data_IF_333150038094
#
_entry.id   IF_333150038094
#
_cell.length_a   1.000
_cell.length_b   1.000
_cell.length_c   1.000
_cell.angle_alpha   90.00
_cell.angle_beta   90.00
_cell.angle_gamma   90.00
#
_symmetry.space_group_name_H-M   'P 1'
#
loop_
_entity.id
_entity.type
_entity.pdbx_description
1 polymer ?
#
# COMPACT_ATOMS: atom_id res chain seq x y z
N UNK A 1 3.76 21.30 -6.70
CA UNK A 1 4.19 21.25 -4.63
C UNK A 1 5.38 21.58 -4.74
N UNK A 2 5.63 22.91 -3.97
CA UNK A 2 6.99 23.12 -3.33
C UNK A 2 7.85 22.34 -2.06
N UNK A 3 8.59 21.14 -2.55
CA UNK A 3 9.04 20.36 -1.20
C UNK A 3 10.31 20.43 -0.53
N UNK A 4 11.39 21.21 -1.97
CA UNK A 4 12.58 20.88 -1.27
C UNK A 4 13.41 21.64 0.15
N UNK A 5 12.57 22.65 0.73
CA UNK A 5 12.84 23.03 1.61
C UNK A 5 12.30 22.50 3.17
N UNK A 6 11.36 21.77 2.65
CA UNK A 6 9.89 20.39 3.94
C UNK A 6 11.30 20.22 4.88
N UNK A 7 10.76 20.05 5.87
CA UNK A 7 10.75 19.15 7.02
C UNK A 7 10.65 18.00 6.58
N UNK A 8 11.98 16.86 6.78
CA UNK A 8 12.04 15.29 6.37
C UNK A 8 11.12 14.66 7.86
N UNK A 9 10.19 13.61 7.57
CA UNK A 9 10.43 12.64 8.51
C UNK A 9 11.39 11.78 9.01
N UNK A 10 11.08 11.42 10.41
CA UNK A 10 12.03 10.59 10.81
C UNK A 10 11.24 9.17 10.87
N UNK A 11 9.96 8.39 10.14
CA UNK A 11 9.29 7.78 10.80
C UNK A 11 9.61 6.74 8.41
N UNK A 12 10.68 7.95 8.23
CA UNK A 12 10.87 6.78 6.76
C UNK A 12 12.31 5.79 7.25
N UNK A 13 12.07 4.43 6.77
CA UNK A 13 12.35 3.78 6.35
C UNK A 13 13.03 2.96 5.27
N UNK A 14 14.59 3.39 4.83
CA UNK A 14 14.62 2.70 3.66
C UNK A 14 15.46 1.16 3.51
N UNK A 15 14.72 0.16 2.92
CA UNK A 15 15.05 -1.00 2.77
C UNK A 15 15.54 -1.40 1.49
N UNK A 16 14.96 -0.97 0.39
CA UNK A 16 15.95 -0.48 -0.49
C UNK A 16 17.33 -1.39 -0.65
N UNK A 17 17.18 -2.46 -1.71
CA UNK A 17 18.67 -2.86 -2.30
C UNK A 17 18.81 -3.91 -0.82
N UNK A 18 18.33 -4.08 0.19
CA UNK A 18 18.39 -5.17 1.27
C UNK A 18 17.72 -6.20 0.71
N UNK A 19 18.95 -7.11 0.18
CA UNK A 19 17.93 -9.00 -0.04
C UNK A 19 17.86 -9.43 1.34
N UNK A 20 16.34 -10.05 1.32
CA UNK A 20 16.20 -10.88 2.40
C UNK A 20 17.34 -11.90 2.40
N UNK A 21 17.85 -12.32 3.81
CA UNK A 21 18.80 -13.01 3.91
C UNK A 21 18.56 -13.81 3.12
N UNK A 22 19.59 -14.86 2.20
CA UNK A 22 18.98 -16.13 1.91
C UNK A 22 19.98 -16.79 2.63
N UNK A 23 18.95 -17.87 3.47
CA UNK A 23 19.36 -18.47 4.48
C UNK A 23 19.45 -18.20 6.05
N UNK A 24 18.33 -17.79 6.60
CA UNK A 24 17.53 -17.92 7.75
C UNK A 24 17.71 -19.68 7.62
N UNK A 25 18.46 -20.40 7.93
CA UNK A 25 18.28 -22.03 8.14
C UNK A 25 17.74 -22.00 9.32
N UNK A 26 16.25 -22.71 8.54
CA UNK A 26 15.51 -22.90 9.20
C UNK A 26 15.83 -23.98 10.44
N UNK A 27 16.13 -23.15 11.73
CA UNK A 27 16.33 -23.79 13.33
C UNK A 27 15.04 -24.04 13.55
N UNK A 28 15.16 -25.70 13.04
CA UNK A 28 14.01 -26.32 13.67
C UNK A 28 13.75 -27.79 12.62
N UNK A 29 14.64 -28.14 11.98
CA UNK A 29 14.87 -29.70 12.03
C UNK A 29 16.00 -30.27 12.51
N UNK A 30 16.12 -29.92 13.65
CA UNK A 30 16.76 -31.07 14.38
C UNK A 30 16.30 -32.10 13.96
N UNK A 31 17.40 -33.56 14.13
CA UNK A 31 16.89 -34.44 13.10
C UNK A 31 15.76 -35.58 13.71
N UNK A 32 15.26 -35.01 14.71
CA UNK A 32 13.10 -35.47 15.07
C UNK A 32 12.47 -35.47 13.53
N UNK A 33 12.83 -34.00 13.46
CA UNK A 33 11.87 -33.64 12.36
C UNK A 33 11.93 -34.05 10.63
N UNK A 34 13.56 -34.79 10.05
CA UNK A 34 13.58 -35.53 9.67
C UNK A 34 13.09 -36.77 9.06
N UNK A 35 13.02 -37.17 10.49
CA UNK A 35 13.00 -38.09 10.72
C UNK A 35 11.05 -38.85 10.36
N UNK A 36 10.62 -37.69 10.75
CA UNK A 36 8.81 -37.79 10.85
C UNK A 36 8.90 -37.44 9.27
N UNK A 37 9.22 -37.29 8.83
CA UNK A 37 9.37 -37.24 6.78
C UNK A 37 9.62 -38.59 6.23
N UNK A 38 10.57 -38.89 6.59
CA UNK A 38 11.22 -40.34 6.26
C UNK A 38 9.96 -41.57 6.66
N UNK A 39 9.58 -41.18 7.50
CA UNK A 39 9.09 -41.98 8.51
C UNK A 39 7.06 -42.37 7.57
N UNK A 40 7.11 -40.97 7.41
CA UNK A 40 5.49 -40.56 6.13
C UNK A 40 5.91 -41.16 5.40
N UNK A 41 7.27 -40.50 4.59
CA UNK A 41 7.58 -41.10 3.25
C UNK A 41 7.51 -43.02 3.09
N UNK A 42 8.12 -43.74 3.84
CA UNK A 42 8.05 -45.08 3.94
C UNK A 42 6.81 -45.48 4.08
N UNK A 43 5.61 -45.11 5.20
CA UNK A 43 4.63 -45.26 4.82
C UNK A 43 4.05 -45.23 3.58
N UNK A 44 3.88 -44.37 2.98
CA UNK A 44 3.19 -43.95 1.48
C UNK A 44 3.67 -44.31 0.49
N UNK A 45 4.23 -45.23 0.80
CA UNK A 45 5.85 -46.36 -0.13
C UNK A 45 6.66 -45.65 -0.86
N UNK A 46 7.21 -44.14 -0.38
CA UNK A 46 8.50 -43.99 -1.12
C UNK A 46 10.07 -43.87 -0.56
N UNK A 47 10.90 -44.60 -1.49
CA UNK A 47 11.89 -44.75 -1.01
C UNK A 47 12.96 -44.18 -0.77
N UNK A 48 13.45 -43.91 0.72
CA UNK A 48 14.22 -43.02 1.58
C UNK A 48 15.42 -42.45 0.83
N UNK A 49 16.24 -43.55 -0.02
CA UNK A 49 17.43 -43.15 -0.80
C UNK A 49 17.21 -41.76 -1.24
N UNK A 50 16.15 -41.48 -1.71
CA UNK A 50 15.36 -40.46 -2.56
C UNK A 50 16.15 -38.85 -2.16
N UNK A 51 16.02 -39.25 -0.85
CA UNK A 51 16.32 -37.75 0.36
C UNK A 51 17.85 -37.90 0.61
N UNK A 52 18.26 -38.87 0.95
CA UNK A 52 20.07 -39.34 0.82
C UNK A 52 20.99 -39.12 -0.20
N UNK A 53 20.50 -38.97 -1.59
CA UNK A 53 21.65 -38.81 -2.50
C UNK A 53 21.41 -37.33 -3.08
N UNK A 54 21.04 -36.00 -2.19
CA UNK A 54 21.11 -34.79 -2.37
C UNK A 54 19.78 -34.28 -3.77
N UNK A 55 19.50 -33.42 -3.04
CA UNK A 55 18.26 -32.89 -4.24
C UNK A 55 19.83 -32.18 -5.13
N UNK A 56 19.74 -32.13 -6.59
CA UNK A 56 20.56 -31.50 -7.72
C UNK A 56 20.54 -30.11 -7.32
N UNK A 57 21.33 -29.58 -7.06
CA UNK A 57 21.60 -28.37 -6.86
C UNK A 57 21.37 -27.13 -8.06
N UNK A 58 20.01 -26.84 -8.49
CA UNK A 58 19.97 -25.93 -9.38
C UNK A 58 20.79 -25.05 -9.39
N UNK A 59 21.89 -24.79 -10.12
CA UNK A 59 22.87 -23.78 -10.26
C UNK A 59 21.49 -22.89 -11.44
N UNK A 60 20.98 -21.91 -10.42
CA UNK A 60 20.49 -20.87 -11.15
C UNK A 60 22.26 -20.26 -11.93
N UNK A 61 22.46 -19.26 -13.11
CA UNK A 61 23.38 -18.74 -13.37
C UNK A 61 22.95 -17.15 -12.38
N UNK A 62 24.40 -17.42 -11.94
CA UNK A 62 24.20 -16.23 -11.02
C UNK A 62 24.53 -14.96 -11.75
N UNK A 63 24.02 -13.97 -12.42
CA UNK A 63 23.87 -12.73 -12.83
C UNK A 63 24.32 -12.09 -11.90
N UNK A 64 25.51 -11.51 -11.72
CA UNK A 64 26.52 -10.63 -11.20
C UNK A 64 25.48 -9.71 -11.29
N UNK A 65 24.85 -8.69 -10.75
CA UNK A 65 24.15 -7.24 -10.80
C UNK A 65 25.09 -6.59 -9.37
N UNK A 66 25.88 -6.41 -10.57
CA UNK A 66 27.31 -5.17 -10.13
C UNK A 66 26.59 -4.38 -9.04
N UNK A 67 26.81 -4.27 -7.80
CA UNK A 67 25.73 -3.02 -6.82
C UNK A 67 26.62 -1.71 -7.37
N UNK A 68 26.40 -0.78 -8.78
CA UNK A 68 26.82 0.24 -8.61
C UNK A 68 26.36 0.95 -7.76
N UNK A 69 26.78 1.69 -6.80
CA UNK A 69 26.47 2.30 -5.52
C UNK A 69 25.40 3.26 -5.58
N UNK A 70 24.69 4.08 -4.81
CA UNK A 70 23.87 4.88 -5.25
C UNK A 70 24.11 6.30 -6.05
N UNK A 71 23.42 6.40 -6.64
CA UNK A 71 23.37 7.62 -7.02
C UNK A 71 22.49 8.76 -6.42
N UNK A 72 22.76 9.89 -6.46
CA UNK A 72 22.13 10.90 -5.63
C UNK A 72 20.50 11.42 -6.00
N UNK A 73 20.43 10.80 -7.44
CA UNK A 73 18.88 10.77 -7.73
C UNK A 73 17.66 9.47 -6.86
N UNK A 74 18.31 8.69 -6.39
CA UNK A 74 17.56 8.02 -5.52
C UNK A 74 17.05 8.53 -4.29
N UNK A 75 17.72 9.10 -3.88
CA UNK A 75 17.92 10.10 -2.76
C UNK A 75 16.97 11.34 -2.83
N UNK A 76 16.67 12.08 -3.92
CA UNK A 76 16.12 12.92 -4.31
C UNK A 76 14.42 13.06 -4.30
N UNK A 77 14.33 10.81 -4.68
CA UNK A 77 12.69 10.40 -4.19
C UNK A 77 12.55 9.74 -2.71
N UNK A 78 13.29 9.62 -2.47
CA UNK A 78 13.35 9.41 -0.74
C UNK A 78 13.34 10.28 -0.39
N UNK A 79 13.94 11.24 -0.12
CA UNK A 79 14.23 12.96 0.68
C UNK A 79 12.19 13.50 0.08
N UNK A 80 11.77 13.71 -1.62
CA UNK A 80 10.45 13.82 -1.97
C UNK A 80 9.18 13.00 -0.56
N UNK A 81 9.66 11.51 -0.43
CA UNK A 81 8.84 10.97 -0.10
C UNK A 81 8.77 11.44 1.69
N UNK A 82 10.18 11.71 2.21
CA UNK A 82 10.05 11.95 3.87
C UNK A 82 9.62 13.62 3.88
N UNK A 83 9.38 14.30 3.07
CA UNK A 83 8.72 15.60 3.14
C UNK A 83 7.20 15.29 3.00
N UNK A 84 6.79 14.66 1.92
CA UNK A 84 5.70 14.52 1.68
C UNK A 84 5.35 13.46 3.38
N UNK A 85 5.75 12.47 4.02
CA UNK A 85 5.48 11.78 5.11
C UNK A 85 5.29 12.90 6.11
N UNK A 86 5.87 13.74 6.39
CA UNK A 86 6.37 14.44 7.27
C UNK A 86 5.24 15.45 7.11
N UNK A 87 4.55 16.54 6.09
CA UNK A 87 3.41 17.12 5.62
C UNK A 87 2.34 16.23 6.28
N UNK A 88 2.15 15.12 5.61
CA UNK A 88 1.00 14.25 5.90
C UNK A 88 0.94 14.25 7.76
N UNK A 89 1.95 13.56 8.13
CA UNK A 89 2.02 14.16 10.28
C UNK A 89 1.42 15.21 10.75
N UNK A 90 2.14 16.13 9.86
CA UNK A 90 1.62 17.49 10.72
C UNK A 90 0.60 18.08 10.49
N UNK A 91 -0.29 17.50 9.49
CA UNK A 91 -1.72 18.24 8.81
C UNK A 91 -2.48 17.29 9.50
N UNK A 92 -1.97 15.62 10.14
CA UNK A 92 -2.55 15.11 10.33
C UNK A 92 -2.74 15.12 12.19
N UNK A 93 -1.67 15.13 12.49
CA UNK A 93 -1.62 15.51 14.05
C UNK A 93 -2.59 17.06 14.68
N UNK A 94 -2.16 18.23 13.68
CA UNK A 94 -3.39 19.39 13.42
C UNK A 94 -4.72 19.05 14.01
N UNK A 95 -5.35 18.11 12.78
CA UNK A 95 -6.80 17.40 12.28
C UNK A 95 -7.02 16.84 13.63
N UNK A 96 -6.56 15.80 13.92
CA UNK A 96 -6.36 14.91 15.17
C UNK A 96 -6.80 16.14 16.37
N UNK A 97 -5.89 16.51 17.05
CA UNK A 97 -6.37 17.46 17.90
C UNK A 97 -7.01 18.34 18.18
N UNK A 98 -7.84 18.98 17.05
CA UNK A 98 -9.18 19.55 16.73
C UNK A 98 -10.19 18.88 17.06
N UNK A 99 -9.73 17.53 16.93
CA UNK A 99 -11.46 16.75 17.00
C UNK A 99 -11.08 16.09 18.76
N UNK A 100 -10.09 16.28 19.51
CA UNK A 100 -9.64 15.85 21.03
C UNK A 100 -8.95 14.19 20.78
N UNK A 101 -8.86 14.02 19.66
CA UNK A 101 -7.78 13.36 19.27
C UNK A 101 -6.41 13.12 19.54
N UNK A 102 -5.80 12.15 19.68
CA UNK A 102 -3.94 11.93 19.12
C UNK A 102 -3.94 10.87 17.84
N UNK A 103 -3.07 11.79 16.83
CA UNK A 103 -2.67 11.18 15.68
C UNK A 103 -1.46 10.09 15.90
N UNK A 104 -1.47 8.82 15.55
CA UNK A 104 -0.60 8.16 15.68
C UNK A 104 0.37 8.23 14.21
N UNK A 105 1.63 8.37 14.27
CA UNK A 105 2.87 8.71 12.96
C UNK A 105 3.11 7.60 12.52
N UNK A 106 2.56 6.63 11.29
CA UNK A 106 2.78 5.68 10.57
C UNK A 106 4.45 5.58 9.96
N UNK A 107 4.66 4.34 10.23
CA UNK A 107 6.50 3.99 9.92
C UNK A 107 6.27 3.61 8.13
N UNK A 108 6.86 4.27 7.57
CA UNK A 108 6.69 3.68 6.27
C UNK A 108 8.34 3.26 5.65
N UNK A 109 7.85 2.28 4.84
CA UNK A 109 9.45 1.30 4.53
C UNK A 109 9.28 1.45 2.99
N UNK A 110 10.24 1.79 2.69
CA UNK A 110 10.69 1.96 1.05
C UNK A 110 11.70 0.89 0.86
N UNK A 111 11.25 -0.11 0.01
CA UNK A 111 12.01 -1.25 -0.25
C UNK A 111 11.47 -1.83 -2.25
N UNK A 112 12.38 -2.29 -2.64
CA UNK A 112 12.76 -2.49 -3.61
C UNK A 112 11.52 -4.04 -4.50
N UNK A 113 11.41 -5.31 -3.29
CA UNK A 113 10.61 -5.94 -4.19
C UNK A 113 9.62 -6.70 -3.44
N UNK A 114 9.91 -6.89 -1.85
CA UNK A 114 8.75 -7.11 -1.06
C UNK A 114 9.45 -6.84 0.69
N UNK A 115 8.20 -6.27 1.56
CA UNK A 115 8.41 -6.36 2.80
C UNK A 115 7.41 -7.06 3.25
N UNK A 116 7.94 -7.95 4.49
CA UNK A 116 7.07 -8.33 5.57
C UNK A 116 6.03 -6.97 6.48
N UNK A 117 5.17 -7.37 6.38
CA UNK A 117 4.03 -6.46 7.25
C UNK A 117 3.34 -7.31 8.22
N UNK A 118 2.85 -6.52 8.98
CA UNK A 118 1.71 -7.01 10.42
C UNK A 118 0.83 -7.45 9.75
N UNK A 119 0.27 -7.53 8.39
CA UNK A 119 -0.69 -8.44 7.38
C UNK A 119 -0.32 -9.30 6.48
N UNK A 120 1.12 -9.17 6.06
CA UNK A 120 1.93 -10.86 5.61
C UNK A 120 2.54 -10.00 4.62
N UNK A 121 3.49 -10.82 3.39
CA UNK A 121 4.28 -9.98 2.53
C UNK A 121 3.68 -9.24 1.83
N UNK A 122 3.73 -7.50 1.78
CA UNK A 122 2.74 -6.59 1.12
C UNK A 122 3.31 -6.28 -0.04
N UNK A 123 2.63 -6.21 -0.98
CA UNK A 123 3.16 -5.22 -2.34
C UNK A 123 3.34 -3.92 -2.01
N UNK A 124 2.49 -3.10 -1.51
CA UNK A 124 1.98 -1.96 -1.05
C UNK A 124 1.39 -1.22 -0.05
N UNK A 125 1.25 -0.22 0.61
CA UNK A 125 0.91 -0.12 1.98
C UNK A 125 -0.56 -0.19 2.48
N UNK A 126 -0.56 -1.00 3.48
CA UNK A 126 -1.58 -1.20 4.48
C UNK A 126 -2.12 -0.13 5.43
N UNK A 127 -3.07 0.27 5.76
CA UNK A 127 -3.47 1.10 6.93
C UNK A 127 -4.59 0.90 7.75
N UNK A 128 -4.97 1.05 8.83
CA UNK A 128 -5.54 0.80 9.67
C UNK A 128 -7.26 0.46 9.28
N UNK A 129 -7.65 1.22 8.58
CA UNK A 129 -8.86 1.03 8.43
C UNK A 129 -9.41 -0.25 7.39
N UNK A 130 -8.26 -0.61 6.68
CA UNK A 130 -8.01 -1.97 6.09
C UNK A 130 -8.68 -3.14 6.81
N UNK A 131 -8.43 -2.58 7.94
CA UNK A 131 -8.36 -4.27 8.45
C UNK A 131 -10.36 -4.56 8.64
N UNK A 132 -10.52 -3.52 9.22
CA UNK A 132 -12.77 -3.92 9.09
C UNK A 132 -13.17 -4.30 7.83
N UNK A 133 -12.24 -3.55 6.55
CA UNK A 133 -12.97 -4.23 5.22
C UNK A 133 -12.43 -5.34 4.93
N UNK A 134 -11.06 -5.83 5.15
CA UNK A 134 -10.85 -6.99 5.06
C UNK A 134 -11.81 -8.46 5.78
N UNK A 135 -12.23 -8.35 7.18
CA UNK A 135 -13.15 -8.86 7.65
C UNK A 135 -13.97 -9.09 7.35
N UNK A 136 -15.04 -7.52 6.61
CA UNK A 136 -16.17 -7.88 5.88
C UNK A 136 -15.96 -8.64 4.35
N UNK A 137 -14.52 -8.47 3.48
CA UNK A 137 -14.62 -8.91 2.53
C UNK A 137 -14.33 -10.54 2.68
N UNK A 138 -13.94 -10.96 3.74
CA UNK A 138 -13.97 -12.13 4.25
C UNK A 138 -15.24 -13.10 4.45
N UNK A 139 -16.19 -12.51 4.38
CA UNK A 139 -17.34 -12.84 4.76
C UNK A 139 -18.88 -12.50 3.66
N UNK A 140 -17.91 -11.68 2.45
CA UNK A 140 -18.59 -11.11 1.70
C UNK A 140 -18.41 -12.59 0.41
N UNK A 141 -19.65 -12.05 -0.89
CA UNK A 141 -19.79 -12.62 -2.01
C UNK A 141 -18.51 -11.60 -3.00
N UNK A 142 -18.23 -12.12 -4.07
CA UNK A 142 -17.56 -11.16 -5.06
C UNK A 142 -17.76 -9.83 -5.36
N UNK A 143 -19.72 -9.67 -5.66
CA UNK A 143 -19.71 -8.31 -6.11
C UNK A 143 -19.95 -7.05 -4.62
N UNK A 144 -20.23 -8.13 -3.48
CA UNK A 144 -20.44 -7.59 -2.26
C UNK A 144 -18.79 -7.25 -2.08
N UNK A 145 -17.46 -7.88 -1.99
CA UNK A 145 -16.38 -7.60 -2.10
C UNK A 145 -15.99 -6.37 -2.81
N UNK A 146 -16.42 -6.11 -3.79
CA UNK A 146 -16.23 -5.19 -4.67
C UNK A 146 -16.51 -3.51 -4.24
N UNK A 147 -17.79 -3.78 -3.76
CA UNK A 147 -18.44 -2.38 -3.18
C UNK A 147 -17.61 -2.28 -2.17
N UNK A 148 -16.91 -2.98 -1.15
CA UNK A 148 -16.53 -2.55 -0.12
C UNK A 148 -15.16 -2.08 -0.56
N UNK A 149 -14.63 -2.35 -1.74
CA UNK A 149 -13.19 -2.19 -1.73
C UNK A 149 -13.47 -0.81 -2.35
N UNK A 150 -14.34 -0.23 -3.09
CA UNK A 150 -15.00 0.86 -4.08
C UNK A 150 -15.12 2.05 -2.99
N UNK A 151 -16.14 1.46 -1.93
CA UNK A 151 -16.24 2.26 -0.69
C UNK A 151 -14.79 3.01 0.26
N UNK A 152 -13.72 2.17 0.30
CA UNK A 152 -12.99 2.38 1.24
C UNK A 152 -11.87 3.07 0.21
N UNK A 153 -11.72 2.79 -1.18
CA UNK A 153 -10.51 3.97 -1.61
C UNK A 153 -11.58 5.06 -2.00
N UNK A 154 -12.97 5.29 -2.37
CA UNK A 154 -13.61 6.46 -2.03
C UNK A 154 -13.62 7.79 -1.17
N UNK A 155 -13.45 6.44 0.14
CA UNK A 155 -12.78 7.36 1.43
C UNK A 155 -11.61 7.70 1.93
N UNK A 156 -10.55 6.86 1.19
CA UNK A 156 -9.13 7.53 1.19
C UNK A 156 -9.53 8.46 0.11
N UNK A 157 -10.06 8.56 -1.29
CA UNK A 157 -9.93 9.98 -1.92
C UNK A 157 -10.25 11.34 -0.98
N UNK A 158 -11.43 10.69 -0.55
CA UNK A 158 -12.22 12.02 0.44
C UNK A 158 -11.17 12.61 1.61
N UNK A 159 -10.56 11.72 2.16
CA UNK A 159 -9.06 12.27 3.05
C UNK A 159 -8.61 12.96 2.12
N UNK A 160 -8.05 12.38 0.97
CA UNK A 160 -6.45 13.52 0.69
C UNK A 160 -7.32 14.47 0.18
N UNK A 161 -8.80 14.59 0.33
CA UNK A 161 -9.33 16.09 -0.12
C UNK A 161 -9.17 16.72 0.92
N UNK A 162 -10.01 15.90 2.08
CA UNK A 162 -9.50 17.15 3.74
C UNK A 162 -8.06 17.09 4.26
N UNK A 163 -7.11 16.49 3.76
CA UNK A 163 -5.90 16.72 3.67
C UNK A 163 -5.09 18.05 3.21
N UNK A 164 -5.55 17.67 1.54
CA UNK A 164 -5.28 19.43 0.44
C UNK A 164 -5.94 20.31 0.98
N UNK A 165 -7.07 20.66 1.54
CA UNK A 165 -7.73 21.60 2.29
C UNK A 165 -6.64 22.21 3.46
N UNK A 166 -6.42 21.40 4.62
CA UNK A 166 -5.33 21.74 5.69
C UNK A 166 -4.23 21.82 5.13
N UNK A 167 -3.88 21.52 4.05
CA UNK A 167 -2.60 21.60 3.82
C UNK A 167 -2.59 23.06 3.13
N UNK A 168 -3.38 23.24 2.24
CA UNK A 168 -3.42 24.80 1.78
C UNK A 168 -3.54 26.24 2.51
N UNK A 169 -4.71 25.71 3.44
CA UNK A 169 -5.15 26.59 4.68
C UNK A 169 -3.86 26.99 5.76
N UNK A 170 -3.11 26.28 5.89
CA UNK A 170 -2.17 26.15 7.50
C UNK A 170 -0.79 26.17 6.93
N UNK A 171 -0.76 25.57 5.06
CA UNK A 171 0.96 25.97 4.70
C UNK A 171 1.18 26.63 3.72
N UNK A 172 -0.08 26.58 2.93
CA UNK A 172 0.57 27.42 1.34
C UNK A 172 1.30 26.67 0.61
N UNK A 173 1.28 25.51 0.83
CA UNK A 173 1.86 24.44 -0.13
C UNK A 173 1.53 23.93 -1.51
N UNK A 174 0.56 24.32 -1.30
CA UNK A 174 -0.25 23.73 -2.65
C UNK A 174 -0.78 24.86 -3.50
N UNK A 175 -0.32 24.68 -4.36
CA UNK A 175 -0.80 25.40 -5.87
C UNK A 175 -1.99 25.29 -6.42
N UNK A 176 -3.02 26.30 -7.31
CA UNK A 176 -4.15 25.30 -7.51
C UNK A 176 -4.28 24.69 -8.86
N UNK A 177 -2.81 24.78 -9.88
CA UNK A 177 -2.42 23.31 -10.96
C UNK A 177 -1.87 22.01 -9.93
N UNK A 178 -1.27 22.52 -8.85
CA UNK A 178 -1.27 20.98 -8.12
C UNK A 178 -2.28 20.18 -7.88
N UNK A 179 -3.36 21.00 -7.29
CA UNK A 179 -5.06 19.94 -7.08
C UNK A 179 -5.29 19.80 -8.32
N UNK A 180 -5.64 20.24 -9.56
CA UNK A 180 -5.63 20.16 -10.72
C UNK A 180 -5.12 18.72 -11.25
N UNK A 181 -3.74 18.76 -11.23
CA UNK A 181 -2.88 17.76 -11.43
C UNK A 181 -3.06 16.40 -10.60
N UNK A 182 -3.51 16.58 -9.19
CA UNK A 182 -3.72 15.29 -8.45
C UNK A 182 -4.95 14.87 -9.46
N UNK A 183 -6.24 15.33 -9.09
CA UNK A 183 -7.06 15.44 -9.61
C UNK A 183 -7.58 14.39 -11.05
N UNK A 184 -6.49 14.85 -12.10
CA UNK A 184 -6.39 14.47 -13.18
C UNK A 184 -5.86 13.03 -12.84
N UNK A 185 -4.81 12.85 -12.09
CA UNK A 185 -4.10 11.31 -11.64
C UNK A 185 -5.39 10.74 -11.18
N UNK A 186 -5.79 11.19 -10.02
CA UNK A 186 -6.81 10.21 -9.48
C UNK A 186 -8.08 9.91 -10.42
N UNK A 187 -8.49 10.51 -11.15
CA UNK A 187 -9.16 10.19 -12.70
C UNK A 187 -8.93 9.17 -13.47
N UNK A 188 -7.75 8.95 -14.05
CA UNK A 188 -6.91 8.32 -14.78
C UNK A 188 -7.09 6.82 -14.50
N UNK A 189 -7.02 6.58 -13.17
CA UNK A 189 -7.08 5.67 -12.77
C UNK A 189 -8.52 4.89 -12.20
N UNK A 190 -9.85 5.32 -12.68
CA UNK A 190 -11.23 5.02 -12.61
C UNK A 190 -11.25 3.70 -13.14
N UNK A 191 -11.99 2.80 -12.59
CA UNK A 191 -11.75 1.82 -13.29
C UNK A 191 -12.74 1.52 -14.46
N UNK A 192 -13.99 2.32 -15.34
CA UNK A 192 -14.50 2.62 -15.94
C UNK A 192 -13.20 2.91 -17.55
N UNK A 193 -12.67 4.16 -17.15
CA UNK A 193 -11.70 4.90 -17.96
C UNK A 193 -10.58 3.11 -18.44
N UNK A 194 -10.14 2.52 -16.97
CA UNK A 194 -9.05 1.61 -17.26
C UNK A 194 -10.09 0.28 -18.35
N UNK A 195 -11.49 0.15 -17.94
CA UNK A 195 -11.67 -0.92 -18.61
C UNK A 195 -12.22 -0.49 -19.98
N UNK A 196 -12.75 0.55 -20.21
CA UNK A 196 -12.65 1.33 -21.10
C UNK A 196 -11.50 1.41 -22.76
N UNK A 197 -9.99 1.24 -22.02
CA UNK A 197 -9.06 1.07 -22.89
C UNK A 197 -8.36 -0.27 -22.85
N UNK A 198 -8.68 -1.43 -21.96
CA UNK A 198 -7.93 -2.40 -21.93
C UNK A 198 -8.77 -3.58 -22.62
N UNK A 199 -10.50 -3.09 -22.62
CA UNK A 199 -11.54 -4.13 -23.14
C UNK A 199 -12.87 -3.31 -24.01
N UNK A 200 -12.80 -1.99 -24.04
CA UNK A 200 -13.58 -1.50 -24.52
C UNK A 200 -15.21 -1.25 -24.85
N UNK A 201 -15.19 -1.65 -23.19
CA UNK A 201 -16.79 -1.57 -22.54
C UNK A 201 -16.69 -1.56 -20.79
N UNK A 202 -17.43 -0.99 -20.43
CA UNK A 202 -18.01 -0.71 -18.90
C UNK A 202 -18.34 -1.71 -18.27
N UNK A 203 -17.82 -2.53 -17.17
CA UNK A 203 -18.84 -3.58 -16.24
C UNK A 203 -18.41 -2.74 -14.51
N UNK A 204 -19.48 -1.93 -13.88
CA UNK A 204 -19.70 -1.76 -12.96
C UNK A 204 -19.56 -2.63 -11.95
N UNK A 205 -20.33 -3.73 -12.06
CA UNK A 205 -20.12 -4.68 -10.76
C UNK A 205 -18.91 -5.09 -10.35
N UNK A 206 -17.89 -5.02 -11.69
CA UNK A 206 -16.45 -5.10 -11.43
C UNK A 206 -15.28 -4.74 -11.27
N UNK A 207 -15.70 -3.19 -10.62
CA UNK A 207 -15.14 -2.28 -9.58
C UNK A 207 -14.76 -2.31 -8.44
N UNK A 208 -12.88 -2.38 -8.24
CA UNK A 208 -12.34 -2.56 -6.90
C UNK A 208 -12.08 -1.07 -6.60
N UNK A 209 -12.17 -0.25 -7.36
CA UNK A 209 -11.49 1.23 -7.46
C UNK A 209 -12.47 2.56 -7.43
N UNK A 210 -13.69 2.07 -8.39
CA UNK A 210 -14.62 2.71 -8.46
C UNK A 210 -14.44 3.66 -9.77
N UNK A 211 -15.77 4.46 -10.41
CA UNK A 211 -15.68 5.30 -11.16
C UNK A 211 -14.31 6.11 -11.26
N UNK A 212 -13.93 6.98 -12.12
CA UNK A 212 -13.47 8.31 -12.43
C UNK A 212 -14.28 8.98 -11.67
N UNK A 213 -15.06 9.56 -11.89
CA UNK A 213 -16.48 10.24 -11.38
C UNK A 213 -16.71 10.35 -9.82
N UNK A 214 -16.63 8.73 -9.30
CA UNK A 214 -16.79 8.60 -8.01
C UNK A 214 -15.71 9.17 -7.18
N UNK A 215 -14.59 8.89 -7.74
CA UNK A 215 -13.05 9.57 -7.21
C UNK A 215 -12.98 10.86 -7.18
N UNK A 216 -13.06 11.64 -8.02
CA UNK A 216 -13.30 13.10 -8.21
C UNK A 216 -13.97 13.64 -7.28
N UNK A 217 -15.30 13.11 -7.24
CA UNK A 217 -16.89 13.75 -6.19
C UNK A 217 -16.21 13.71 -5.44
N UNK A 218 -15.42 12.66 -4.20
CA UNK A 218 -15.25 12.29 -2.98
C UNK A 218 -14.23 13.35 -2.74
N UNK A 219 -13.10 13.17 -3.70
CA UNK A 219 -12.00 14.11 -3.45
C UNK A 219 -12.35 15.41 -3.49
N UNK A 220 -13.27 15.92 -4.11
CA UNK A 220 -13.57 17.76 -3.64
C UNK A 220 -14.66 17.71 -2.63
N UNK A 221 -15.41 16.81 -2.38
CA UNK A 221 -16.19 16.88 -0.87
C UNK A 221 -15.31 17.03 0.25
N UNK A 222 -14.18 16.04 0.47
CA UNK A 222 -13.21 16.27 1.44
C UNK A 222 -12.79 17.95 1.46
N UNK A 223 -11.87 18.41 -0.09
CA UNK A 223 -11.38 19.47 -0.38
C UNK A 223 -12.35 21.09 -0.04
N UNK A 224 -13.54 20.65 -0.07
CA UNK A 224 -14.22 21.30 0.08
C UNK A 224 -14.79 21.49 1.67
N UNK A 225 -15.19 20.58 2.20
CA UNK A 225 -15.82 20.62 3.26
C UNK A 225 -14.56 20.95 4.81
N UNK A 226 -13.18 19.97 4.45
CA UNK A 226 -12.09 19.97 5.26
C UNK A 226 -12.54 19.35 6.56
N UNK A 227 -13.27 18.12 6.87
CA UNK A 227 -13.32 17.57 8.07
C UNK A 227 -13.84 16.33 7.51
N UNK A 228 -13.41 15.21 8.71
CA UNK A 228 -13.28 13.81 8.77
C UNK A 228 -14.95 13.32 8.40
N UNK A 229 -15.83 14.26 8.66
CA UNK A 229 -17.46 13.88 9.04
C UNK A 229 -18.04 13.79 7.58
N UNK A 230 -17.76 14.37 6.85
CA UNK A 230 -17.84 14.44 5.38
C UNK A 230 -17.68 13.27 4.52
N UNK A 231 -16.93 12.52 5.36
CA UNK A 231 -16.18 11.10 4.45
C UNK A 231 -16.89 9.73 4.18
N UNK A 232 -18.03 9.70 5.23
CA UNK A 232 -18.37 8.44 5.01
C UNK A 232 -19.06 7.93 4.01
N UNK A 233 -17.84 7.15 3.33
CA UNK A 233 -18.43 6.48 1.89
C UNK A 233 -19.49 5.35 2.41
N UNK A 234 -19.53 4.64 3.85
CA UNK A 234 -19.87 3.29 3.99
C UNK A 234 -21.49 3.73 4.00
N UNK A 235 -21.87 4.76 4.72
CA UNK A 235 -23.50 5.27 5.08
C UNK A 235 -23.86 5.98 3.98
N UNK A 236 -23.23 6.21 3.19
CA UNK A 236 -23.78 7.20 1.74
C UNK A 236 -24.21 6.22 0.87
N UNK A 237 -26.34 7.12 0.89
CA UNK A 237 -26.90 6.45 -0.32
C UNK A 237 -26.08 6.33 -1.84
N UNK A 238 -25.03 7.42 -1.99
CA UNK A 238 -24.68 7.75 -3.41
C UNK A 238 -23.59 8.15 -3.49
N UNK A 239 -22.47 7.42 -4.02
CA UNK A 239 -21.27 7.32 -4.44
C UNK A 239 -20.49 7.88 -5.36
#
# INVERSE_FOLDING_TARGET
>A
MRWRDGRQSDNVEDRRGMSLPRGAKIGGMSGLGLLAVVLIGMFLGIDPTVLLQGVPEIQTPSVSVQQSGRPAANDDQRNFVAVVLAETEDVWSETFRKMGRTYQPPKLVLFSRAVESACGVAGSAVLGITQKVIELQERANPSERNKLSVRMELQADCFSGVWAHQAHKSRQILEAGDIEEGLNAASAIGDDRIQRKTQGHVVPDAFTHGSAAQRVRWFKIGLERGNLQACDTFNADRL
#
